data_IF_457405429733
#
_entry.id   IF_457405429733
#
_cell.length_a   1.000
_cell.length_b   1.000
_cell.length_c   1.000
_cell.angle_alpha   90.00
_cell.angle_beta   90.00
_cell.angle_gamma   90.00
#
_symmetry.space_group_name_H-M   'P 1'
#
loop_
_entity.id
_entity.type
_entity.pdbx_description
1 polymer ?
#
# COMPACT_ATOMS: atom_id res chain seq x y z
N UNK A 1 -21.11 18.86 -1.77
CA UNK A 1 -21.34 18.40 -2.77
C UNK A 1 -21.65 16.71 -2.77
N UNK A 2 -22.64 16.34 -3.15
CA UNK A 2 -23.11 15.13 -2.58
C UNK A 2 -22.36 13.51 -3.83
N UNK A 3 -22.19 12.50 -3.12
CA UNK A 3 -21.13 11.79 -3.84
C UNK A 3 -21.56 11.00 -5.74
N UNK A 4 -22.86 11.38 -5.96
CA UNK A 4 -23.47 11.24 -7.16
C UNK A 4 -22.46 12.34 -8.13
N UNK A 5 -23.08 13.38 -7.45
CA UNK A 5 -22.37 15.14 -7.96
C UNK A 5 -21.47 15.08 -8.24
N UNK A 6 -20.26 14.49 -7.41
CA UNK A 6 -18.80 14.40 -7.71
C UNK A 6 -18.74 13.68 -8.93
N UNK A 7 -19.27 12.67 -8.70
CA UNK A 7 -19.06 11.55 -9.58
C UNK A 7 -19.14 11.99 -11.17
N UNK A 8 -20.76 12.73 -11.70
CA UNK A 8 -20.69 13.04 -12.61
C UNK A 8 -20.05 14.29 -13.11
N UNK A 9 -19.34 15.27 -12.35
CA UNK A 9 -18.83 16.20 -12.82
C UNK A 9 -17.61 15.91 -13.11
N UNK A 10 -17.05 15.01 -12.51
CA UNK A 10 -15.16 14.42 -12.71
C UNK A 10 -15.29 13.42 -13.79
N UNK A 11 -16.08 12.77 -14.15
CA UNK A 11 -16.11 11.46 -14.99
C UNK A 11 -16.10 11.98 -16.72
N UNK A 12 -15.34 11.13 -17.39
CA UNK A 12 -15.07 11.93 -18.58
C UNK A 12 -16.27 11.49 -19.60
N UNK A 13 -17.07 12.00 -20.31
CA UNK A 13 -18.17 12.08 -21.36
C UNK A 13 -17.12 12.15 -22.64
N UNK A 14 -17.92 11.50 -23.97
CA UNK A 14 -17.46 11.39 -25.29
C UNK A 14 -17.41 12.80 -25.78
N UNK A 15 -18.09 13.72 -25.28
CA UNK A 15 -18.49 14.72 -25.92
C UNK A 15 -18.01 15.75 -24.58
N UNK A 16 -17.91 15.79 -23.35
CA UNK A 16 -17.44 16.26 -22.31
C UNK A 16 -16.50 15.53 -21.48
N UNK A 17 -15.04 16.02 -21.99
CA UNK A 17 -14.19 15.77 -21.01
C UNK A 17 -13.87 16.65 -19.29
N UNK A 18 -13.59 15.51 -18.92
CA UNK A 18 -13.20 16.21 -17.07
C UNK A 18 -12.28 17.22 -16.75
N UNK A 19 -12.94 18.27 -16.09
CA UNK A 19 -11.60 19.29 -16.26
C UNK A 19 -10.55 18.75 -15.66
N UNK A 20 -9.17 19.29 -16.63
CA UNK A 20 -7.96 19.54 -15.95
C UNK A 20 -7.04 19.89 -14.92
N UNK A 21 -6.30 20.36 -14.29
CA UNK A 21 -5.68 21.03 -13.48
C UNK A 21 -5.13 22.35 -14.34
N UNK A 22 -5.53 21.84 -15.33
CA UNK A 22 -4.70 23.56 -16.30
C UNK A 22 -3.03 23.01 -16.83
N UNK A 23 -2.72 24.18 -16.90
CA UNK A 23 -0.76 23.87 -16.89
C UNK A 23 -0.23 23.15 -15.44
N UNK A 24 0.54 22.68 -15.61
CA UNK A 24 1.63 21.50 -14.78
C UNK A 24 2.77 22.90 -14.48
N UNK A 25 2.77 23.02 -13.44
CA UNK A 25 4.43 23.36 -12.84
C UNK A 25 5.63 22.27 -12.28
N UNK A 26 6.00 21.57 -13.39
CA UNK A 26 6.93 20.41 -13.04
C UNK A 26 7.94 20.70 -12.59
N UNK A 27 8.27 22.23 -12.03
CA UNK A 27 9.10 22.08 -10.87
C UNK A 27 8.74 22.00 -9.56
N UNK A 28 7.10 21.68 -9.48
CA UNK A 28 6.69 21.34 -7.83
C UNK A 28 6.32 19.71 -8.01
N UNK A 29 6.83 18.67 -8.91
CA UNK A 29 6.36 17.62 -9.02
C UNK A 29 6.57 16.91 -7.67
N UNK A 30 5.34 16.31 -7.28
CA UNK A 30 4.95 15.50 -5.89
C UNK A 30 6.11 14.22 -6.04
N UNK A 31 6.94 14.25 -4.96
CA UNK A 31 8.11 13.03 -5.11
C UNK A 31 7.09 11.82 -3.99
N UNK A 32 7.14 10.59 -5.34
CA UNK A 32 6.29 9.93 -5.05
C UNK A 32 6.52 8.77 -3.64
N UNK A 33 7.87 9.09 -3.08
CA UNK A 33 7.72 8.45 -2.27
C UNK A 33 8.58 9.53 -0.67
N UNK A 34 7.67 8.63 0.18
CA UNK A 34 7.79 9.27 1.71
C UNK A 34 8.71 8.60 2.49
N UNK A 35 9.48 9.71 3.75
CA UNK A 35 10.26 8.59 4.22
C UNK A 35 10.28 9.31 5.59
N UNK A 36 10.44 8.97 6.52
CA UNK A 36 10.43 9.68 7.80
C UNK A 36 11.60 9.42 8.79
N UNK A 37 12.14 11.11 8.99
CA UNK A 37 13.75 11.50 9.38
C UNK A 37 13.61 10.84 10.48
N UNK A 38 14.52 10.87 11.69
CA UNK A 38 15.36 9.94 12.85
C UNK A 38 14.09 9.28 13.54
N UNK A 39 14.03 7.80 12.45
CA UNK A 39 13.82 6.69 12.84
C UNK A 39 14.60 5.60 12.35
N UNK A 40 14.75 4.70 13.01
CA UNK A 40 15.55 3.35 13.07
C UNK A 40 14.71 2.44 12.58
N UNK A 41 14.99 2.50 11.01
CA UNK A 41 13.94 1.37 10.01
C UNK A 41 14.77 0.16 9.95
N UNK A 42 13.28 -0.51 10.06
CA UNK A 42 13.71 -2.81 9.90
C UNK A 42 14.03 -2.84 8.61
N UNK A 43 15.36 -3.24 8.25
CA UNK A 43 15.50 -3.39 7.08
C UNK A 43 14.84 -4.83 6.47
N UNK A 44 13.69 -4.76 5.38
CA UNK A 44 13.25 -5.77 5.23
C UNK A 44 14.07 -6.84 4.41
N UNK A 45 14.19 -7.91 4.38
CA UNK A 45 14.88 -9.00 3.17
C UNK A 45 14.17 -9.25 1.97
N UNK A 46 15.18 -9.45 0.66
CA UNK A 46 14.58 -9.66 -0.51
C UNK A 46 14.76 -10.85 -0.46
N UNK A 47 13.36 -11.51 -0.86
CA UNK A 47 13.47 -13.28 -1.07
C UNK A 47 13.82 -14.08 -2.14
N UNK A 48 14.79 -14.58 -2.52
CA UNK A 48 15.21 -15.41 -3.53
C UNK A 48 14.17 -16.75 -3.86
N UNK A 49 13.73 -17.05 -2.63
CA UNK A 49 13.08 -18.64 -2.87
C UNK A 49 12.14 -18.50 -3.68
N UNK A 50 11.72 -19.54 -4.68
CA UNK A 50 10.19 -19.76 -5.43
C UNK A 50 9.56 -20.18 -4.19
N UNK A 51 7.97 -19.63 -4.45
CA UNK A 51 6.77 -19.61 -3.21
C UNK A 51 5.85 -21.25 -3.70
N UNK A 52 6.81 -22.09 -4.62
CA UNK A 52 6.26 -23.35 -5.12
C UNK A 52 4.80 -23.34 -5.79
N UNK A 53 4.08 -21.91 -6.14
CA UNK A 53 2.79 -21.43 -6.55
C UNK A 53 3.20 -21.23 -8.29
N UNK A 54 2.19 -21.62 -8.93
CA UNK A 54 2.16 -21.16 -10.37
C UNK A 54 1.11 -19.83 -10.45
N UNK A 55 1.15 -19.24 -11.68
CA UNK A 55 0.19 -18.47 -12.04
C UNK A 55 -1.26 -18.74 -11.92
N UNK A 56 -1.72 -20.03 -11.75
CA UNK A 56 -3.40 -20.48 -11.92
C UNK A 56 -3.45 -20.59 -10.58
N UNK A 57 -2.86 -20.83 -9.35
CA UNK A 57 -2.94 -20.86 -8.19
C UNK A 57 -3.20 -19.28 -7.38
N UNK A 58 -3.02 -18.46 -7.88
CA UNK A 58 -3.05 -16.80 -7.71
C UNK A 58 -4.90 -16.60 -8.01
N UNK A 59 -5.27 -17.53 -8.53
CA UNK A 59 -7.02 -17.41 -8.98
C UNK A 59 -8.15 -18.49 -7.83
N UNK A 60 -6.98 -19.63 -7.36
CA UNK A 60 -7.81 -20.64 -6.68
C UNK A 60 -7.73 -20.43 -5.14
N UNK A 61 -8.70 -19.80 -4.33
CA UNK A 61 -8.85 -19.98 -2.91
C UNK A 61 -8.11 -20.99 -2.24
N UNK A 62 -7.72 -21.05 -0.86
CA UNK A 62 -6.98 -21.81 -0.56
C UNK A 62 -6.16 -22.90 -1.18
N UNK A 63 -5.34 -22.45 -1.91
CA UNK A 63 -4.70 -23.63 -3.09
C UNK A 63 -3.26 -23.67 -2.32
N UNK A 64 -2.48 -22.53 -2.33
CA UNK A 64 -1.36 -21.98 -1.57
C UNK A 64 -1.43 -22.78 -0.44
N UNK A 65 0.18 -23.36 0.15
CA UNK A 65 0.30 -23.53 1.84
C UNK A 65 0.92 -21.92 2.63
N UNK A 66 0.01 -22.38 3.78
CA UNK A 66 0.17 -21.59 4.53
C UNK A 66 1.21 -20.86 4.86
N UNK A 67 2.03 -19.72 4.52
CA UNK A 67 3.10 -19.45 5.39
C UNK A 67 2.91 -18.62 6.37
N UNK A 68 4.29 -18.93 7.39
CA UNK A 68 3.96 -18.64 8.88
C UNK A 68 4.26 -16.67 8.42
N UNK A 69 3.33 -16.42 9.90
CA UNK A 69 3.45 -14.88 9.90
C UNK A 69 4.78 -14.20 10.38
N UNK A 70 5.92 -14.26 9.45
CA UNK A 70 7.42 -13.47 9.44
C UNK A 70 7.44 -12.33 8.89
N UNK A 71 8.85 -11.64 9.47
CA UNK A 71 9.34 -10.58 8.97
C UNK A 71 9.61 -10.71 7.44
N UNK A 72 10.18 -11.99 6.89
CA UNK A 72 10.35 -12.30 5.68
C UNK A 72 9.08 -12.80 4.78
N UNK A 73 7.85 -13.01 5.74
CA UNK A 73 7.23 -13.16 4.43
C UNK A 73 6.34 -11.93 4.28
N UNK A 74 6.15 -11.41 5.53
CA UNK A 74 5.51 -9.82 5.16
C UNK A 74 6.01 -8.94 4.40
N UNK A 75 7.60 -8.87 4.24
CA UNK A 75 8.55 -8.34 3.52
C UNK A 75 7.94 -8.74 2.20
N UNK A 76 8.05 -10.21 1.91
CA UNK A 76 7.79 -10.77 0.47
C UNK A 76 6.66 -10.11 0.04
N UNK A 77 5.56 -10.22 0.99
CA UNK A 77 4.11 -9.39 1.04
C UNK A 77 3.98 -7.65 -0.08
N UNK A 78 4.67 -7.33 0.69
CA UNK A 78 5.09 -5.89 0.90
C UNK A 78 5.81 -5.42 -0.69
N UNK A 79 6.87 -6.31 -0.91
CA UNK A 79 7.70 -6.34 -1.80
C UNK A 79 6.70 -6.77 -3.17
N UNK A 80 5.73 -7.87 -3.35
CA UNK A 80 4.92 -8.20 -4.56
C UNK A 80 3.70 -7.69 -4.40
N UNK A 81 3.11 -6.88 -3.75
CA UNK A 81 1.98 -5.83 -3.98
C UNK A 81 2.34 -4.36 -3.68
N UNK A 82 3.53 -3.80 -3.55
CA UNK A 82 3.61 -2.56 -3.11
C UNK A 82 4.83 -1.79 -3.54
N UNK A 83 5.44 -3.02 -3.64
CA UNK A 83 7.34 -2.64 -4.29
C UNK A 83 7.70 -2.30 -4.72
N UNK A 84 8.84 -1.61 -5.34
CA UNK A 84 9.36 -1.09 -6.46
C UNK A 84 9.40 -2.39 -7.81
N UNK A 85 8.39 -2.39 -9.07
CA UNK A 85 9.19 -3.25 -9.96
C UNK A 85 9.78 -2.85 -10.96
N UNK A 86 10.15 -1.93 -10.85
CA UNK A 86 11.36 -1.32 -12.43
C UNK A 86 11.41 0.14 -12.10
N UNK A 87 12.34 0.19 -12.66
CA UNK A 87 12.81 1.90 -13.09
C UNK A 87 12.78 2.40 -14.78
N UNK A 88 12.55 3.14 -14.79
CA UNK A 88 12.33 3.33 -16.41
C UNK A 88 12.98 4.35 -16.85
N UNK A 89 13.78 5.03 -17.69
CA UNK A 89 14.91 6.58 -18.11
C UNK A 89 14.51 6.34 -19.67
N UNK A 90 14.38 7.55 -19.63
CA UNK A 90 13.89 8.28 -21.08
C UNK A 90 14.43 9.95 -21.13
N UNK A 91 15.67 10.57 -22.31
CA UNK A 91 15.85 11.70 -22.42
C UNK A 91 16.33 12.18 -21.33
N UNK A 92 17.00 11.51 -20.19
CA UNK A 92 17.65 11.88 -18.73
C UNK A 92 17.15 11.91 -17.48
N UNK A 93 15.84 11.60 -17.94
CA UNK A 93 14.78 11.65 -16.63
C UNK A 93 14.65 10.19 -16.14
N UNK A 94 14.53 9.63 -15.49
CA UNK A 94 14.12 8.44 -14.39
C UNK A 94 13.47 8.52 -13.58
N UNK A 95 12.25 7.70 -13.86
CA UNK A 95 11.02 7.57 -12.92
C UNK A 95 10.77 6.08 -12.26
N UNK A 96 10.50 5.74 -11.16
CA UNK A 96 10.05 4.27 -10.36
C UNK A 96 8.76 4.01 -10.76
N UNK A 97 8.54 2.76 -10.84
CA UNK A 97 7.29 1.72 -11.24
C UNK A 97 6.93 0.95 -9.86
N UNK A 98 5.92 0.79 -9.41
CA UNK A 98 5.78 -0.15 -8.33
C UNK A 98 4.86 -1.16 -9.06
N UNK A 99 4.86 -2.23 -7.96
CA UNK A 99 3.85 -3.55 -7.87
C UNK A 99 1.95 -3.17 -8.18
N UNK A 100 1.84 -2.17 -7.68
CA UNK A 100 0.42 -1.20 -7.25
C UNK A 100 -0.02 -0.59 -8.80
N UNK A 101 -0.57 -0.53 -9.40
CA UNK A 101 -0.66 0.38 -10.65
C UNK A 101 -1.16 1.92 -9.77
N UNK A 102 -0.46 3.22 -10.38
CA UNK A 102 -1.41 4.41 -9.76
C UNK A 102 -1.14 5.21 -10.49
N UNK A 103 -2.07 6.12 -10.84
CA UNK A 103 -2.50 7.38 -11.88
C UNK A 103 -1.84 8.28 -11.42
N UNK A 104 -1.28 8.15 -13.43
CA UNK A 104 -0.09 9.35 -13.56
C UNK A 104 1.30 9.07 -12.61
N UNK A 105 1.30 8.09 -12.58
CA UNK A 105 2.59 7.61 -11.44
C UNK A 105 2.82 8.45 -10.22
N UNK A 106 2.26 8.73 -9.70
CA UNK A 106 2.14 9.73 -8.38
C UNK A 106 1.90 9.25 -6.94
N UNK A 107 1.76 7.87 -7.17
CA UNK A 107 1.77 6.68 -6.11
C UNK A 107 1.12 8.07 -4.19
N UNK A 108 0.02 8.05 -4.98
CA UNK A 108 -0.34 8.80 -3.05
C UNK A 108 -0.93 7.71 -2.32
N UNK A 109 -0.73 6.85 -2.62
CA UNK A 109 -1.31 5.22 -1.62
C UNK A 109 -0.01 5.22 -0.80
N UNK A 110 -0.48 5.01 0.60
CA UNK A 110 0.76 4.93 1.67
C UNK A 110 0.65 3.91 1.97
N UNK A 111 1.38 2.55 2.20
CA UNK A 111 1.00 1.70 3.57
C UNK A 111 1.62 1.65 4.88
N UNK A 112 0.75 1.55 6.42
CA UNK A 112 1.11 1.34 7.47
C UNK A 112 0.59 0.21 8.12
N UNK A 113 1.36 -0.70 8.82
CA UNK A 113 1.07 -2.02 9.02
C UNK A 113 1.06 -1.80 10.62
N UNK A 114 0.17 -2.61 11.25
CA UNK A 114 0.12 -2.62 12.69
C UNK A 114 0.77 -3.98 13.25
N UNK A 115 2.00 -3.91 13.49
CA UNK A 115 2.43 -5.86 13.33
C UNK A 115 2.76 -5.45 14.81
N UNK A 116 2.42 -7.20 15.80
CA UNK A 116 2.59 -7.94 16.88
C UNK A 116 4.34 -7.60 17.24
N UNK A 117 4.90 -8.39 18.55
CA UNK A 117 6.33 -8.28 18.68
C UNK A 117 6.76 -9.69 17.75
N UNK A 118 6.19 -9.79 16.72
CA UNK A 118 7.35 -11.02 15.51
C UNK A 118 8.36 -10.79 15.10
N UNK A 119 8.91 -9.49 15.31
CA UNK A 119 10.46 -9.07 14.97
C UNK A 119 11.30 -9.60 15.97
N UNK A 120 11.91 -10.69 15.40
CA UNK A 120 13.09 -11.64 16.34
C UNK A 120 13.83 -10.76 17.37
N UNK A 121 13.99 -9.38 16.92
CA UNK A 121 14.53 -8.42 17.94
C UNK A 121 14.33 -7.40 18.45
N UNK A 122 13.09 -7.30 18.61
CA UNK A 122 12.05 -5.76 19.39
C UNK A 122 10.93 -6.91 20.18
N UNK A 123 10.77 -6.25 21.28
CA UNK A 123 9.79 -7.08 22.09
C UNK A 123 8.28 -6.40 21.75
N UNK A 124 8.74 -5.34 21.25
CA UNK A 124 7.63 -4.18 21.13
C UNK A 124 6.72 -4.38 19.64
N UNK A 125 5.05 -4.41 19.68
CA UNK A 125 4.34 -4.07 18.50
C UNK A 125 4.80 -2.75 18.18
N UNK A 126 4.00 -2.51 16.97
CA UNK A 126 3.70 -0.88 16.83
C UNK A 126 3.36 -0.60 15.45
N UNK A 127 3.43 0.14 14.68
CA UNK A 127 2.53 1.20 13.58
C UNK A 127 3.67 1.29 12.67
N UNK A 128 4.09 0.86 11.54
CA UNK A 128 5.33 0.96 10.73
C UNK A 128 4.68 1.46 9.17
N UNK A 129 5.32 2.74 8.91
CA UNK A 129 5.04 2.54 7.69
C UNK A 129 6.19 2.27 6.86
N UNK A 130 5.67 1.81 5.44
CA UNK A 130 6.39 1.24 4.58
C UNK A 130 6.75 1.71 2.96
N UNK A 131 8.40 2.18 3.37
CA UNK A 131 9.04 2.99 2.48
C UNK A 131 9.25 2.09 1.53
N UNK A 132 8.96 1.85 0.17
CA UNK A 132 8.96 1.27 -1.08
C UNK A 132 10.53 0.99 -1.91
N UNK A 133 11.00 2.74 -1.73
CA UNK A 133 12.31 3.22 -2.02
C UNK A 133 13.53 2.35 -1.59
N UNK A 134 13.43 2.50 -0.17
CA UNK A 134 14.47 1.55 0.43
C UNK A 134 14.04 0.19 0.85
N UNK A 135 12.90 -0.18 0.54
CA UNK A 135 11.76 -1.91 1.23
C UNK A 135 12.39 -1.74 2.56
N UNK A 136 12.14 -0.81 3.76
CA UNK A 136 11.85 -0.94 5.10
C UNK A 136 10.58 -0.80 5.59
N UNK A 137 10.89 -0.67 7.15
CA UNK A 137 10.13 -0.42 7.79
C UNK A 137 10.19 0.83 8.73
N UNK A 138 9.29 1.74 8.65
CA UNK A 138 9.43 3.08 9.71
C UNK A 138 8.82 3.31 10.78
N UNK A 139 9.15 3.04 11.82
CA UNK A 139 8.43 2.96 12.99
C UNK A 139 7.64 4.36 13.05
N UNK A 140 6.49 3.93 13.84
CA UNK A 140 5.72 5.40 13.98
C UNK A 140 5.22 5.36 15.55
N UNK A 141 4.42 4.37 15.65
CA UNK A 141 4.57 3.96 17.01
C UNK A 141 4.23 2.54 17.79
N UNK A 142 4.87 2.89 19.11
CA UNK A 142 5.25 1.33 19.90
C UNK A 142 4.42 1.08 21.08
N UNK A 143 3.85 -0.30 20.83
CA UNK A 143 2.94 -0.69 21.90
C UNK A 143 3.37 -1.76 22.72
N UNK A 144 2.68 -2.62 23.89
CA UNK A 144 3.17 -3.38 24.35
C UNK A 144 2.37 -4.34 23.85
N UNK A 145 2.74 -5.57 24.23
CA UNK A 145 2.14 -7.30 24.09
C UNK A 145 0.94 -7.01 24.62
N UNK A 146 0.78 -6.64 25.86
CA UNK A 146 -0.86 -6.53 26.54
C UNK A 146 -1.89 -5.50 25.31
N UNK A 147 -1.52 -4.41 24.56
CA UNK A 147 -2.28 -3.72 23.56
C UNK A 147 -2.53 -4.52 22.30
N UNK A 148 -1.44 -5.55 22.09
CA UNK A 148 -1.56 -6.32 20.92
C UNK A 148 -2.65 -7.61 21.40
N UNK A 149 -2.48 -7.96 22.68
CA UNK A 149 -3.21 -9.47 23.23
C UNK A 149 -4.46 -8.81 22.69
N UNK A 150 -5.34 -7.47 23.36
CA UNK A 150 -6.15 -7.02 23.17
C UNK A 150 -7.26 -6.90 21.82
N UNK A 151 -5.78 -6.42 20.73
CA UNK A 151 -6.59 -6.49 19.44
C UNK A 151 -6.51 -7.60 18.92
N UNK A 152 -5.92 -8.40 19.22
CA UNK A 152 -6.11 -10.72 18.70
C UNK A 152 -7.51 -10.34 18.82
N UNK A 153 -7.62 -10.48 20.40
CA UNK A 153 -9.28 -10.83 21.16
C UNK A 153 -10.43 -9.79 20.44
N UNK A 154 -9.80 -8.87 20.05
CA UNK A 154 -11.33 -8.01 19.38
C UNK A 154 -11.49 -8.48 18.21
N UNK A 155 -10.47 -8.65 17.10
CA UNK A 155 -10.91 -9.80 15.72
C UNK A 155 -10.92 -11.42 16.21
N UNK A 156 -10.44 -11.52 17.24
CA UNK A 156 -10.74 -13.34 17.09
C UNK A 156 -9.88 -13.91 15.79
N UNK A 157 -8.59 -13.58 15.84
CA UNK A 157 -7.97 -14.18 14.55
C UNK A 157 -6.61 -13.88 14.93
N UNK A 158 -5.75 -14.63 14.78
CA UNK A 158 -4.42 -13.84 14.63
C UNK A 158 -3.59 -13.61 12.80
N UNK A 159 -3.34 -12.05 13.33
CA UNK A 159 -2.53 -11.91 12.04
C UNK A 159 -1.59 -10.82 11.93
N UNK A 160 -1.94 -9.36 11.32
CA UNK A 160 -1.90 -8.40 11.43
C UNK A 160 -2.66 -7.42 10.43
N UNK A 161 -2.40 -6.53 11.04
CA UNK A 161 -3.34 -4.87 10.43
C UNK A 161 -2.52 -3.86 8.99
N UNK A 162 -2.96 -3.95 8.05
CA UNK A 162 -2.67 -2.88 6.91
C UNK A 162 -3.31 -1.82 6.79
N UNK A 163 -3.48 -0.70 7.00
CA UNK A 163 -3.69 0.55 6.82
C UNK A 163 -3.72 1.25 5.38
N UNK A 164 -4.34 1.52 4.34
CA UNK A 164 -3.64 2.38 3.24
C UNK A 164 -4.57 3.67 3.39
N UNK A 165 -3.33 5.00 3.15
CA UNK A 165 -3.99 5.92 3.45
C UNK A 165 -3.73 7.07 2.01
N UNK A 166 -4.07 7.87 1.94
CA UNK A 166 -3.86 8.63 0.27
C UNK A 166 -3.59 9.94 0.75
N UNK A 167 -1.91 10.66 0.07
CA UNK A 167 -1.51 11.64 0.15
C UNK A 167 -2.03 12.56 -0.79
N UNK A 168 -3.23 13.11 -0.83
CA UNK A 168 -3.92 13.77 -1.65
C UNK A 168 -3.50 14.78 -2.73
N UNK A 169 -2.51 15.70 -1.59
CA UNK A 169 -1.48 16.56 -3.15
C UNK A 169 -1.02 15.79 -4.06
N UNK A 170 -0.28 14.23 -3.98
CA UNK A 170 0.68 13.69 -5.37
C UNK A 170 -0.37 14.29 -6.03
N UNK A 171 -2.05 13.64 -6.68
CA UNK A 171 -2.97 13.41 -7.43
C UNK A 171 -3.28 14.47 -7.91
N UNK A 172 -3.79 15.81 -6.39
CA UNK A 172 -4.43 17.38 -6.48
C UNK A 172 -3.38 17.77 -7.51
N UNK A 173 -2.18 17.73 -7.57
CA UNK A 173 -1.20 18.20 -8.54
C UNK A 173 -1.48 18.29 -10.04
N UNK A 174 -1.61 17.21 -10.23
CA UNK A 174 -2.08 16.67 -11.51
C UNK A 174 -3.25 16.63 -11.97
N UNK A 175 -4.18 16.80 -11.26
CA UNK A 175 -5.71 16.30 -11.71
C UNK A 175 -6.84 16.88 -11.09
N UNK A 176 -6.14 18.32 -10.55
CA UNK A 176 -7.08 18.85 -9.63
C UNK A 176 -8.30 18.21 -9.17
N UNK A 177 -9.80 18.61 -9.55
CA UNK A 177 -10.62 18.22 -8.66
C UNK A 177 -10.87 16.95 -8.82
N UNK A 178 -9.67 16.38 -9.52
CA UNK A 178 -10.33 14.40 -9.77
C UNK A 178 -9.63 13.40 -9.41
N UNK A 179 -8.49 14.61 -8.10
CA UNK A 179 -7.76 13.88 -7.50
C UNK A 179 -8.28 12.74 -6.44
N UNK A 180 -9.49 13.04 -5.71
CA UNK A 180 -10.15 11.98 -4.83
C UNK A 180 -10.43 10.87 -5.39
N UNK A 181 -11.25 11.17 -6.34
CA UNK A 181 -11.33 9.62 -7.33
C UNK A 181 -10.44 8.56 -7.81
N UNK A 182 -8.95 9.30 -8.29
CA UNK A 182 -7.86 8.63 -8.41
C UNK A 182 -7.28 8.16 -7.28
N UNK A 183 -7.29 8.63 -5.87
CA UNK A 183 -6.83 8.13 -5.16
C UNK A 183 -7.54 6.93 -4.52
N UNK A 184 -9.32 6.94 -4.84
CA UNK A 184 -9.46 5.80 -4.68
C UNK A 184 -9.53 4.66 -5.39
N UNK A 185 -9.39 4.49 -6.58
CA UNK A 185 -8.63 4.19 -7.72
C UNK A 185 -7.72 3.26 -7.38
N UNK A 186 -6.46 4.42 -6.98
CA UNK A 186 -5.30 3.44 -6.77
C UNK A 186 -5.15 3.01 -5.24
N UNK A 187 -6.17 2.90 -4.40
CA UNK A 187 -6.61 2.30 -3.16
C UNK A 187 -6.91 1.36 -3.62
N UNK A 188 -7.98 0.82 -4.84
CA UNK A 188 -8.32 -0.48 -5.36
C UNK A 188 -7.37 -1.21 -6.03
N UNK A 189 -6.22 -0.53 -6.67
CA UNK A 189 -5.24 -1.47 -7.16
C UNK A 189 -4.12 -1.74 -5.85
N UNK A 190 -3.98 -1.13 -5.03
CA UNK A 190 -3.39 -1.43 -3.96
C UNK A 190 -4.26 -2.67 -3.00
N UNK A 191 -5.47 -2.29 -2.68
CA UNK A 191 -6.06 -3.71 -2.15
C UNK A 191 -5.60 -5.08 -2.72
N UNK A 192 -6.00 -5.03 -4.23
CA UNK A 192 -6.24 -5.91 -5.12
C UNK A 192 -4.87 -6.43 -4.96
N UNK A 193 -3.64 -5.99 -5.44
CA UNK A 193 -2.16 -6.79 -5.17
C UNK A 193 -2.00 -7.57 -3.83
N UNK A 194 -2.28 -6.25 -2.84
CA UNK A 194 -2.23 -6.91 -1.53
C UNK A 194 -3.08 -8.28 -1.32
N UNK A 195 -4.22 -8.29 -2.32
CA UNK A 195 -4.85 -9.55 -1.97
C UNK A 195 -4.46 -10.41 -2.96
N UNK A 196 -3.92 -10.59 -3.91
CA UNK A 196 -2.67 -11.48 -4.58
C UNK A 196 -1.99 -12.31 -4.05
N UNK A 197 -1.04 -11.03 -3.77
CA UNK A 197 0.33 -11.07 -3.00
C UNK A 197 0.15 -11.84 -1.77
N UNK A 198 -0.82 -11.70 -0.75
CA UNK A 198 -1.60 -12.14 0.44
C UNK A 198 -2.01 -13.77 0.09
N UNK A 199 -2.73 -14.64 -1.01
CA UNK A 199 -3.32 -15.29 -1.63
C UNK A 199 -1.53 -16.31 -1.96
N UNK A 200 -0.55 -16.03 -2.79
CA UNK A 200 0.30 -16.77 -2.90
C UNK A 200 0.65 -16.97 -1.49
N UNK A 201 0.94 -16.37 -0.36
CA UNK A 201 1.22 -17.18 0.86
C UNK A 201 0.39 -17.24 1.26
N UNK A 202 -0.61 -18.08 1.13
CA UNK A 202 -1.80 -18.65 1.71
C UNK A 202 -2.57 -17.80 3.25
N UNK A 203 -2.40 -16.64 2.72
CA UNK A 203 -3.56 -16.07 3.65
C UNK A 203 -4.40 -15.05 3.07
N UNK A 204 -5.45 -14.66 4.20
CA UNK A 204 -6.79 -14.46 3.41
C UNK A 204 -6.60 -12.81 4.11
N UNK A 205 -6.77 -12.16 3.20
CA UNK A 205 -7.34 -10.44 3.26
C UNK A 205 -8.83 -10.14 3.80
N UNK A 206 -8.94 -9.19 4.85
CA UNK A 206 -10.48 -9.60 5.36
C UNK A 206 -10.51 -7.82 5.30
N UNK A 207 -11.26 -7.33 4.56
CA UNK A 207 -11.66 -5.97 4.87
C UNK A 207 -12.67 -5.36 5.72
N UNK A 208 -11.54 -4.60 6.41
CA UNK A 208 -12.35 -4.22 7.94
C UNK A 208 -13.54 -2.55 7.61
N UNK A 209 -14.49 -2.65 7.57
CA UNK A 209 -15.54 -1.93 6.81
C UNK A 209 -15.98 -0.89 8.01
N UNK A 210 -16.05 -2.25 9.10
CA UNK A 210 -17.05 -1.65 10.35
C UNK A 210 -16.04 -0.28 11.12
N UNK A 211 -14.56 -0.24 11.15
CA UNK A 211 -13.53 0.54 11.43
C UNK A 211 -13.99 1.88 11.23
N UNK A 212 -14.82 3.01 11.20
CA UNK A 212 -14.48 3.97 10.87
C UNK A 212 -14.09 5.16 11.88
N UNK A 213 -13.14 6.49 10.84
CA UNK A 213 -12.94 7.39 11.35
C UNK A 213 -13.74 8.28 12.45
N UNK A 214 -14.47 8.11 14.01
CA UNK A 214 -14.92 9.17 14.47
C UNK A 214 -14.07 10.49 14.64
#
# INVERSE_FOLDING_TARGET
MKVIEYHERTKHFPNRPANSAGYLDWATEPNPFRSYEGTSPIQLPFSNSVLGADYFDLFIRNNNKFQTFSLTNIARLLELSMGLSAWKSHSGTSWALRMNPSSGNLHPTEAHLVLSPILENNNSGGVFHYNPLSHVLEPRAVFDEQFWLRLENHFCQKGFLIALTSIYWRESWKYGERAFRYCNHDIGHAMTCLSTSANLLGWKITYLNSLSTK
#
